data_IF_080660519809
#
_entry.id   IF_080660519809
#
_cell.length_a   1.000
_cell.length_b   1.000
_cell.length_c   1.000
_cell.angle_alpha   90.00
_cell.angle_beta   90.00
_cell.angle_gamma   90.00
#
_symmetry.space_group_name_H-M   'P 1'
#
loop_
_entity.id
_entity.type
_entity.pdbx_description
1 polymer ?
#
# COMPACT_ATOMS: atom_id res chain seq x y z
N UNK A 1 6.34 -14.16 4.79
CA UNK A 1 5.29 -13.91 4.06
C UNK A 1 5.74 -12.06 2.95
N UNK A 2 6.94 -11.64 3.47
CA UNK A 2 6.75 -9.92 3.10
C UNK A 2 7.72 -9.85 2.24
N UNK A 3 8.39 -10.78 1.44
CA UNK A 3 9.03 -10.07 0.22
C UNK A 3 7.86 -9.88 -0.90
N UNK A 4 7.13 -10.89 -1.20
CA UNK A 4 5.59 -10.95 -1.85
C UNK A 4 5.19 -9.87 -1.70
N UNK A 5 4.73 -9.30 -0.78
CA UNK A 5 3.90 -8.17 -0.21
C UNK A 5 4.64 -6.65 -0.81
N UNK A 6 5.82 -7.07 -0.52
CA UNK A 6 7.36 -5.78 -0.70
C UNK A 6 6.84 -5.18 -2.31
N UNK A 7 7.18 -6.47 -2.93
CA UNK A 7 7.09 -6.79 -4.27
C UNK A 7 5.71 -5.84 -4.99
N UNK A 8 4.87 -6.64 -4.21
CA UNK A 8 3.31 -6.62 -4.58
C UNK A 8 3.13 -4.56 -4.30
N UNK A 9 3.83 -3.72 -3.12
CA UNK A 9 3.52 -2.84 -2.46
C UNK A 9 4.07 -1.81 -3.40
N UNK A 10 5.40 -2.17 -4.25
CA UNK A 10 6.13 -1.53 -5.12
C UNK A 10 5.62 -1.57 -6.68
N UNK A 11 4.99 -2.69 -7.23
CA UNK A 11 4.05 -2.97 -8.20
C UNK A 11 2.45 -2.29 -8.72
N UNK A 12 1.92 -2.44 -7.47
CA UNK A 12 0.85 -1.81 -7.56
C UNK A 12 0.55 -1.44 -5.71
N UNK A 13 0.91 -0.05 -5.33
CA UNK A 13 0.68 -0.38 -4.06
C UNK A 13 -0.43 -0.47 -2.92
N UNK A 14 -1.90 0.09 -3.81
CA UNK A 14 -3.18 -0.91 -3.24
C UNK A 14 -3.01 -1.55 -2.80
N UNK A 15 -2.82 -3.26 -3.89
CA UNK A 15 -2.70 -4.08 -3.40
C UNK A 15 -1.85 -4.87 -2.60
N UNK A 16 -0.78 -4.37 -1.88
CA UNK A 16 -0.28 -4.44 -0.67
C UNK A 16 -0.28 -3.68 0.24
N UNK A 17 -1.06 -2.88 0.39
CA UNK A 17 -2.12 -2.36 1.69
C UNK A 17 -3.48 -3.35 1.44
N UNK A 18 -4.11 -3.66 0.54
CA UNK A 18 -5.22 -4.14 0.53
C UNK A 18 -4.77 -6.08 1.18
N UNK A 19 -3.74 -6.42 0.82
CA UNK A 19 -3.59 -7.50 1.30
C UNK A 19 -3.08 -7.46 3.21
N UNK A 20 -2.46 -6.43 3.55
CA UNK A 20 -1.88 -5.68 4.66
C UNK A 20 -3.65 -5.78 5.68
N UNK A 21 -4.48 -5.18 4.97
CA UNK A 21 -5.19 -4.29 6.15
C UNK A 21 -6.76 -4.47 5.40
N UNK A 22 -6.85 -5.66 4.13
CA UNK A 22 -8.15 -5.42 3.39
C UNK A 22 -8.77 -4.70 3.21
N UNK A 23 -9.97 -4.12 2.49
CA UNK A 23 -10.68 -3.48 1.66
C UNK A 23 -11.12 -2.21 3.20
N UNK A 24 -10.71 -1.17 3.59
CA UNK A 24 -10.83 0.18 4.57
C UNK A 24 -10.21 0.67 4.27
N UNK A 25 -10.36 1.92 4.97
CA UNK A 25 -10.48 3.46 4.99
C UNK A 25 -8.72 3.69 4.12
N UNK A 26 -7.56 2.34 5.05
CA UNK A 26 -6.31 2.60 4.97
C UNK A 26 -6.26 2.72 3.13
N UNK A 27 -7.03 1.70 2.54
CA UNK A 27 -6.92 1.26 1.21
C UNK A 27 -7.50 2.10 0.08
N UNK A 28 -8.60 2.74 0.69
CA UNK A 28 -8.80 3.98 -0.38
C UNK A 28 -7.90 5.33 -0.12
N UNK A 29 -7.70 5.44 0.85
CA UNK A 29 -6.40 6.32 1.24
C UNK A 29 -4.88 6.20 0.23
N UNK A 30 -4.67 5.15 0.32
CA UNK A 30 -3.69 4.47 -0.59
C UNK A 30 -3.99 4.83 -2.09
N UNK A 31 -4.96 4.08 -2.50
CA UNK A 31 -5.85 4.68 -4.11
C UNK A 31 -5.90 6.16 -4.58
N UNK A 32 -5.87 6.99 -3.20
CA UNK A 32 -5.94 8.89 -3.59
C UNK A 32 -5.13 9.24 -3.77
N UNK A 33 -4.15 8.84 -2.39
CA UNK A 33 -2.79 8.98 -2.56
C UNK A 33 -1.95 8.44 -4.29
N UNK A 34 -1.72 7.79 -4.68
CA UNK A 34 -1.51 6.65 -5.53
C UNK A 34 -1.84 7.39 -7.04
N UNK A 35 -3.25 7.67 -6.85
CA UNK A 35 -3.78 9.05 -8.54
C UNK A 35 -3.17 10.46 -8.21
N UNK A 36 -2.97 10.94 -6.68
CA UNK A 36 -2.13 12.27 -6.74
C UNK A 36 -1.01 12.50 -6.74
N UNK A 37 -0.27 11.12 -6.93
CA UNK A 37 1.18 10.69 -6.79
C UNK A 37 1.42 9.46 -6.35
N UNK A 38 2.25 8.54 -7.60
CA UNK A 38 2.74 7.36 -6.91
C UNK A 38 3.37 7.05 -6.20
N UNK A 39 4.41 8.35 -5.40
CA UNK A 39 5.57 8.37 -4.16
C UNK A 39 4.40 7.95 -3.20
N UNK A 40 3.97 9.07 -2.69
CA UNK A 40 3.17 8.87 -1.60
C UNK A 40 2.14 7.79 -1.18
N UNK A 41 1.77 7.13 -2.51
CA UNK A 41 1.42 5.93 -2.41
C UNK A 41 2.38 4.88 -1.97
N UNK A 42 3.35 4.83 -2.31
CA UNK A 42 4.29 3.71 -2.34
C UNK A 42 4.68 4.19 -0.63
N UNK A 43 5.32 5.10 -0.43
CA UNK A 43 5.76 5.75 1.00
C UNK A 43 4.18 4.86 2.56
N UNK A 44 2.88 5.80 1.77
CA UNK A 44 1.79 4.91 2.57
C UNK A 44 1.69 3.64 2.61
N UNK A 45 1.61 2.88 1.93
CA UNK A 45 1.92 1.21 1.97
C UNK A 45 3.21 0.72 2.37
N UNK A 46 4.32 1.32 2.43
CA UNK A 46 5.33 0.58 3.14
C UNK A 46 5.18 0.88 4.53
N UNK A 47 4.14 2.34 5.00
CA UNK A 47 4.15 2.58 6.49
C UNK A 47 3.40 1.70 7.10
N UNK A 48 2.11 1.17 6.56
CA UNK A 48 1.29 0.52 6.65
C UNK A 48 1.68 -0.89 6.83
N UNK A 49 2.63 -1.75 5.89
CA UNK A 49 3.52 -3.11 6.11
C UNK A 49 4.54 -2.78 7.21
N UNK A 50 5.07 -2.13 7.43
CA UNK A 50 6.07 -1.61 8.29
C UNK A 50 5.60 -1.66 10.00
N UNK A 51 4.23 -0.89 9.89
CA UNK A 51 3.69 -0.46 11.00
C UNK A 51 2.66 -1.74 11.83
N UNK A 52 2.82 -2.95 11.04
CA UNK A 52 2.12 -4.38 11.30
C UNK A 52 2.83 -5.11 11.86
#
# INVERSE_FOLDING_TARGET
>A
MDIIRIILSILLPPLGVFLQVGIGKHFWINIILTILGYIPGIVHAVWIIAKR
#
